data_IF_599568263617
#
_entry.id   IF_599568263617
#
_cell.length_a   1.000
_cell.length_b   1.000
_cell.length_c   1.000
_cell.angle_alpha   90.00
_cell.angle_beta   90.00
_cell.angle_gamma   90.00
#
_symmetry.space_group_name_H-M   'P 1'
#
loop_
_entity.id
_entity.type
_entity.pdbx_description
1 polymer ?
#
# COMPACT_ATOMS: atom_id res chain seq x y z
N UNK A 1 0.75 10.77 -21.94
CA UNK A 1 1.09 9.33 -21.52
C UNK A 1 0.49 8.74 -19.88
N UNK A 2 -0.27 7.90 -19.72
CA UNK A 2 -0.86 7.19 -18.54
C UNK A 2 -0.33 7.58 -17.73
N UNK A 3 -0.59 7.60 -15.89
CA UNK A 3 -0.33 7.22 -14.85
C UNK A 3 0.65 6.07 -14.48
N UNK A 4 0.19 4.69 -15.29
CA UNK A 4 0.85 3.63 -15.38
C UNK A 4 2.10 3.67 -15.92
N UNK A 5 1.97 4.72 -16.99
CA UNK A 5 3.57 5.04 -17.97
C UNK A 5 4.33 5.43 -16.99
N UNK A 6 4.23 6.52 -16.53
CA UNK A 6 4.83 7.55 -15.13
C UNK A 6 5.48 6.35 -14.20
N UNK A 7 4.69 5.46 -13.38
CA UNK A 7 5.32 5.00 -12.28
C UNK A 7 5.62 3.77 -12.69
N UNK A 8 5.76 2.87 -13.82
CA UNK A 8 6.84 1.83 -14.35
C UNK A 8 8.54 2.57 -14.60
N UNK A 9 8.41 3.92 -14.54
CA UNK A 9 9.85 4.78 -14.52
C UNK A 9 10.41 4.91 -13.10
N UNK A 10 9.88 4.08 -12.09
CA UNK A 10 9.97 4.87 -10.86
C UNK A 10 9.84 3.47 -9.68
N UNK A 11 10.62 3.09 -8.91
CA UNK A 11 10.89 2.62 -7.78
C UNK A 11 9.08 1.80 -7.05
N UNK A 12 8.73 2.96 -6.54
CA UNK A 12 7.81 2.69 -6.09
C UNK A 12 6.20 3.98 -6.92
N UNK A 13 5.42 3.27 -6.66
CA UNK A 13 3.69 3.92 -6.88
C UNK A 13 2.96 4.23 -5.94
N UNK A 14 3.54 4.39 -4.82
CA UNK A 14 3.18 5.13 -3.64
C UNK A 14 3.97 5.25 -2.14
N UNK A 15 4.06 5.92 -1.02
CA UNK A 15 4.85 5.76 0.20
C UNK A 15 4.91 4.83 0.71
N UNK A 16 6.25 4.32 1.03
CA UNK A 16 6.80 3.05 1.98
C UNK A 16 8.19 3.07 1.67
N UNK A 17 8.56 2.15 2.43
CA UNK A 17 10.26 1.31 2.24
C UNK A 17 10.62 0.43 2.98
N UNK A 18 11.37 -0.31 2.87
CA UNK A 18 11.65 -1.92 3.40
C UNK A 18 11.85 -2.05 4.93
N UNK A 19 11.66 -0.86 5.76
CA UNK A 19 12.04 -0.86 6.77
C UNK A 19 10.53 -0.82 7.37
N UNK A 20 9.58 -0.69 7.27
CA UNK A 20 8.37 -0.65 7.74
C UNK A 20 7.59 -2.02 7.20
N UNK A 21 7.83 -2.60 5.87
CA UNK A 21 8.00 -3.93 5.68
C UNK A 21 8.39 -4.88 6.31
N UNK A 22 9.86 -4.92 6.92
CA UNK A 22 9.95 -5.71 7.91
C UNK A 22 9.78 -5.71 9.00
N UNK A 23 9.01 -4.81 9.53
CA UNK A 23 8.82 -4.52 10.63
C UNK A 23 7.31 -5.02 11.05
N UNK A 24 6.47 -4.97 9.78
CA UNK A 24 4.89 -5.63 9.64
C UNK A 24 5.12 -6.57 9.31
N UNK A 25 6.13 -7.70 8.75
CA UNK A 25 6.71 -8.87 8.68
C UNK A 25 7.11 -9.39 10.15
N UNK A 26 7.36 -8.77 11.13
CA UNK A 26 8.15 -8.96 12.53
C UNK A 26 6.88 -9.06 13.35
N UNK A 27 6.00 -7.88 12.97
CA UNK A 27 4.82 -8.26 14.19
C UNK A 27 3.56 -8.80 13.58
N UNK A 28 3.60 -9.02 12.55
CA UNK A 28 2.94 -10.67 11.82
C UNK A 28 3.61 -12.07 11.74
N UNK A 29 4.42 -11.92 12.88
CA UNK A 29 5.66 -13.29 12.99
C UNK A 29 5.57 -13.96 11.86
N UNK A 30 5.83 -13.38 10.57
CA UNK A 30 5.68 -14.38 9.26
C UNK A 30 6.65 -15.44 8.86
N UNK A 31 6.67 -16.55 8.69
CA UNK A 31 7.62 -17.67 8.69
C UNK A 31 8.34 -17.69 7.85
N UNK A 32 9.08 -18.10 7.32
CA UNK A 32 10.06 -18.42 6.11
C UNK A 32 9.98 -18.88 5.09
N UNK A 33 8.77 -19.89 5.22
CA UNK A 33 8.05 -20.78 4.40
C UNK A 33 7.12 -20.46 3.85
N UNK A 34 6.21 -19.27 4.58
CA UNK A 34 4.99 -18.33 4.40
C UNK A 34 5.15 -18.19 2.92
N UNK A 35 3.44 -18.19 2.45
CA UNK A 35 3.03 -18.17 1.35
C UNK A 35 2.34 -16.69 1.50
N UNK A 36 2.42 -15.80 0.83
CA UNK A 36 2.58 -14.13 0.74
C UNK A 36 2.25 -13.81 -0.39
N UNK A 37 0.28 -13.29 -0.27
CA UNK A 37 0.07 -12.20 -1.14
C UNK A 37 0.48 -11.03 -1.19
N UNK A 38 0.80 -10.56 -2.39
CA UNK A 38 1.02 -8.46 -2.49
C UNK A 38 -0.02 -8.12 -3.32
N UNK A 39 -1.06 -8.18 -2.05
CA UNK A 39 -2.63 -6.99 -2.92
C UNK A 39 -2.32 -5.79 -3.49
N UNK A 40 -2.29 -5.18 -4.95
CA UNK A 40 -1.66 -4.18 -5.32
C UNK A 40 -0.28 -4.00 -5.19
N UNK A 41 0.23 -5.14 -5.83
CA UNK A 41 2.03 -4.72 -6.02
C UNK A 41 2.40 -3.55 -6.62
N UNK A 42 1.46 -2.61 -7.27
CA UNK A 42 2.03 -2.09 -7.98
C UNK A 42 3.62 -1.95 -9.75
N UNK A 43 4.36 -1.08 -9.21
CA UNK A 43 5.41 -1.74 -9.63
C UNK A 43 6.33 -2.57 -8.79
N UNK A 44 6.17 -3.46 -8.01
CA UNK A 44 7.08 -4.23 -6.89
C UNK A 44 7.65 -4.37 -6.30
N UNK A 45 7.56 -3.03 -6.06
CA UNK A 45 8.02 -2.17 -4.58
C UNK A 45 8.83 -3.11 -3.63
N UNK A 46 8.32 -3.48 -3.05
CA UNK A 46 8.12 -4.09 -1.49
C UNK A 46 8.47 -5.70 -2.06
N UNK A 47 8.46 -6.21 -3.66
CA UNK A 47 8.66 -8.14 -3.97
C UNK A 47 10.15 -8.06 -3.51
N UNK A 48 11.04 -7.43 -3.87
CA UNK A 48 12.11 -8.24 -3.25
C UNK A 48 12.45 -8.10 -1.76
N UNK A 49 11.66 -7.35 -1.08
CA UNK A 49 12.01 -7.51 0.83
C UNK A 49 10.88 -8.71 0.53
N UNK A 50 9.95 -9.12 0.11
CA UNK A 50 8.88 -10.27 0.58
C UNK A 50 9.86 -11.56 0.36
N UNK A 51 10.25 -11.30 -0.67
CA UNK A 51 11.25 -12.68 -1.59
C UNK A 51 12.29 -12.98 -0.08
N UNK A 52 13.06 -11.83 0.05
CA UNK A 52 14.01 -12.26 1.10
C UNK A 52 13.44 -12.73 2.39
N UNK A 53 12.41 -12.36 3.25
CA UNK A 53 11.69 -13.00 4.08
C UNK A 53 11.06 -13.90 4.12
N UNK A 54 11.12 -14.68 2.57
CA UNK A 54 10.40 -16.02 2.85
C UNK A 54 11.60 -16.80 1.60
N UNK A 55 12.19 -17.43 2.37
CA UNK A 55 13.41 -17.95 1.03
C UNK A 55 13.10 -19.15 0.93
N UNK A 56 12.47 -19.98 1.79
CA UNK A 56 11.28 -21.40 1.96
C UNK A 56 10.08 -21.33 1.51
N UNK A 57 9.31 -20.21 1.08
CA UNK A 57 7.94 -20.22 0.88
C UNK A 57 7.50 -19.27 -0.42
N UNK A 58 6.72 -18.49 -1.00
CA UNK A 58 5.95 -18.47 -1.85
C UNK A 58 5.01 -16.92 -1.59
N UNK A 59 5.72 -15.92 -3.08
CA UNK A 59 4.59 -14.76 -3.14
C UNK A 59 4.39 -14.81 -4.23
N UNK A 60 3.02 -14.04 -4.29
CA UNK A 60 2.23 -13.60 -5.43
C UNK A 60 1.94 -12.56 -5.62
N UNK A 61 1.91 -12.03 -6.43
CA UNK A 61 2.01 -10.22 -6.32
C UNK A 61 0.56 -10.20 -7.49
N UNK A 62 -0.19 -9.30 -6.92
CA UNK A 62 -1.83 -9.03 -7.79
C UNK A 62 -1.67 -7.86 -7.89
N UNK A 63 -2.18 -7.31 -9.06
CA UNK A 63 -2.70 -6.21 -9.58
C UNK A 63 -3.38 -5.73 -10.61
N UNK A 64 -4.30 -4.90 -10.37
CA UNK A 64 -5.83 -4.68 -11.65
C UNK A 64 -4.74 -4.46 -12.79
N UNK A 65 -3.64 -3.65 -12.91
CA UNK A 65 -2.62 -3.10 -14.30
C UNK A 65 -1.65 -4.28 -14.71
N UNK A 66 -2.43 -5.06 -15.87
CA UNK A 66 -1.48 -5.83 -16.34
C UNK A 66 -0.31 -5.60 -16.53
N UNK A 67 0.17 -3.90 -16.78
CA UNK A 67 1.58 -3.52 -17.28
C UNK A 67 2.39 -3.75 -16.06
N UNK A 68 1.92 -3.08 -15.13
CA UNK A 68 2.93 -3.76 -13.24
C UNK A 68 2.38 -5.19 -13.22
N UNK A 69 2.11 -6.26 -13.82
CA UNK A 69 1.92 -7.13 -13.46
C UNK A 69 3.37 -7.79 -14.50
N UNK A 70 3.46 -7.28 -15.47
CA UNK A 70 4.03 -7.79 -16.60
C UNK A 70 5.49 -7.07 -16.22
N UNK A 71 5.58 -6.05 -15.69
CA UNK A 71 7.26 -5.87 -15.26
C UNK A 71 7.46 -6.64 -13.76
N UNK A 72 6.73 -6.99 -12.93
CA UNK A 72 7.07 -7.57 -11.52
C UNK A 72 7.39 -9.10 -12.34
N UNK A 73 6.40 -9.89 -13.22
CA UNK A 73 7.35 -10.82 -13.96
C UNK A 73 8.55 -11.17 -14.13
N UNK A 74 8.77 -9.89 -14.80
CA UNK A 74 9.86 -9.71 -16.09
C UNK A 74 11.18 -9.59 -14.77
N UNK A 75 11.06 -8.69 -13.64
CA UNK A 75 11.90 -8.05 -12.12
C UNK A 75 12.44 -9.42 -11.49
N UNK A 76 10.99 -10.17 -10.97
CA UNK A 76 11.16 -11.28 -10.33
C UNK A 76 10.53 -12.58 -11.07
N UNK A 77 11.61 -13.59 -11.50
CA UNK A 77 11.14 -14.76 -12.52
C UNK A 77 10.39 -15.99 -11.26
N UNK A 78 10.55 -15.83 -9.99
CA UNK A 78 10.33 -16.49 -8.73
C UNK A 78 9.12 -16.43 -8.58
N UNK A 79 8.81 -15.52 -8.92
CA UNK A 79 6.85 -14.79 -8.20
C UNK A 79 6.13 -15.11 -9.14
N UNK A 80 4.57 -15.55 -8.83
CA UNK A 80 4.01 -15.60 -9.28
C UNK A 80 3.13 -14.43 -9.45
N UNK A 81 2.92 -13.39 -10.80
CA UNK A 81 2.24 -12.29 -11.19
C UNK A 81 1.22 -12.34 -11.70
N UNK A 82 -0.07 -12.28 -11.02
CA UNK A 82 -1.59 -11.96 -11.46
C UNK A 82 -1.85 -11.02 -11.59
N UNK A 83 -2.81 -10.73 -12.92
CA UNK A 83 -3.10 -9.64 -13.15
C UNK A 83 -4.76 -9.78 -12.42
N UNK A 84 -5.89 -9.18 -11.67
CA UNK A 84 -6.66 -9.45 -10.64
C UNK A 84 -7.06 -8.45 -10.15
N UNK A 85 -8.06 -8.16 -9.55
CA UNK A 85 -8.59 -7.14 -8.52
C UNK A 85 -8.26 -7.77 -7.30
N UNK A 86 -7.95 -6.99 -6.19
CA UNK A 86 -7.67 -7.53 -4.67
C UNK A 86 -8.86 -7.51 -4.17
N UNK A 87 -10.17 -7.32 -4.67
CA UNK A 87 -11.58 -7.62 -3.94
C UNK A 87 -11.97 -9.03 -4.44
N UNK A 88 -11.37 -9.79 -5.07
CA UNK A 88 -11.24 -11.20 -5.59
C UNK A 88 -9.80 -12.27 -6.01
N UNK A 89 -9.04 -11.69 -4.53
CA UNK A 89 -8.17 -12.47 -4.12
C UNK A 89 -7.92 -13.70 -4.83
N UNK A 90 -6.76 -14.39 -4.94
CA UNK A 90 -6.80 -15.73 -5.65
C UNK A 90 -6.94 -16.65 -4.66
N UNK A 91 -7.27 -18.06 -4.86
CA UNK A 91 -7.42 -18.47 -3.32
C UNK A 91 -6.13 -19.06 -2.57
N UNK A 92 -6.26 -18.82 -1.18
CA UNK A 92 -5.06 -19.25 -0.63
C UNK A 92 -5.04 -20.78 -0.06
N UNK A 93 -4.33 -20.78 0.69
CA UNK A 93 -4.62 -20.26 2.19
C UNK A 93 -3.41 -19.59 1.91
N UNK A 94 -3.55 -18.16 2.91
CA UNK A 94 -2.90 -17.18 2.57
C UNK A 94 -1.62 -16.87 4.19
N UNK A 95 -0.36 -17.17 4.14
CA UNK A 95 0.12 -17.04 5.83
C UNK A 95 0.27 -15.31 6.02
N UNK A 96 0.33 -14.38 4.82
CA UNK A 96 0.52 -13.37 5.03
C UNK A 96 -0.15 -12.55 3.31
N UNK A 97 -0.86 -11.31 3.83
CA UNK A 97 -1.89 -10.84 3.05
C UNK A 97 -1.55 -9.44 2.50
N UNK A 98 -0.37 -8.78 2.21
CA UNK A 98 0.36 -7.52 2.10
C UNK A 98 -0.47 -6.33 1.38
N UNK A 99 -0.88 -5.66 1.98
CA UNK A 99 -0.96 -4.23 0.83
C UNK A 99 -0.67 -3.16 1.26
N UNK A 100 0.42 -2.45 1.33
CA UNK A 100 1.06 -0.91 0.81
C UNK A 100 0.34 -0.30 -0.09
N UNK A 101 -0.75 1.27 0.12
CA UNK A 101 -0.72 2.45 -0.32
C UNK A 101 -1.84 1.79 -1.24
N UNK A 102 -2.09 0.68 -1.36
CA UNK A 102 -3.71 0.49 -2.32
C UNK A 102 -4.72 -0.17 -1.52
N UNK A 103 -5.56 0.01 -0.17
CA UNK A 103 -6.53 -0.25 0.38
C UNK A 103 -7.64 0.45 0.08
N UNK A 104 -7.07 2.10 -0.02
CA UNK A 104 -8.14 3.11 -0.02
C UNK A 104 -9.07 2.74 -1.69
N UNK A 105 -8.52 2.16 -2.70
CA UNK A 105 -9.49 2.12 -3.67
C UNK A 105 -10.60 0.88 -3.34
N UNK A 106 -10.61 -0.05 -2.23
CA UNK A 106 -11.28 -0.67 -2.14
C UNK A 106 -12.04 -0.37 -0.86
N UNK A 107 -11.58 0.30 0.03
CA UNK A 107 -11.78 0.79 1.75
C UNK A 107 -11.75 -0.46 2.48
N UNK A 108 -10.95 -0.13 3.64
CA UNK A 108 -10.61 -1.19 4.62
C UNK A 108 -11.73 -2.46 4.49
N UNK A 109 -12.65 -1.52 5.16
CA UNK A 109 -13.82 -3.46 5.67
C UNK A 109 -13.70 -3.94 4.85
N UNK A 110 -13.91 -4.08 3.42
CA UNK A 110 -14.33 -4.38 2.02
C UNK A 110 -13.02 -5.45 1.79
N UNK A 111 -11.99 -4.61 1.98
CA UNK A 111 -10.78 -5.57 1.87
C UNK A 111 -10.46 -6.17 3.06
N UNK A 112 -10.74 -6.28 4.02
CA UNK A 112 -10.66 -7.58 5.37
C UNK A 112 -11.54 -8.41 5.31
N UNK A 113 -12.84 -7.89 4.78
CA UNK A 113 -14.12 -9.14 4.31
C UNK A 113 -14.10 -9.96 3.14
N UNK A 114 -13.18 -9.17 1.91
CA UNK A 114 -12.53 -10.36 0.98
C UNK A 114 -11.39 -11.19 1.13
N UNK A 115 -10.34 -10.90 2.33
CA UNK A 115 -9.34 -11.16 2.47
C UNK A 115 -9.56 -12.55 3.36
N UNK A 116 -10.44 -12.49 4.52
CA UNK A 116 -10.95 -13.42 5.46
C UNK A 116 -10.79 -14.68 5.12
N UNK A 117 -11.50 -14.75 3.81
CA UNK A 117 -11.82 -16.60 3.13
C UNK A 117 -10.51 -17.19 2.86
N UNK A 118 -9.34 -16.40 2.14
CA UNK A 118 -8.42 -16.96 1.89
C UNK A 118 -6.82 -17.04 2.79
N UNK A 119 -7.25 -16.71 3.65
CA UNK A 119 -6.58 -16.64 5.06
C UNK A 119 -5.97 -18.27 5.44
N UNK A 120 -5.02 -18.53 6.00
CA UNK A 120 -4.34 -19.49 6.75
C UNK A 120 -4.81 -19.29 7.46
N UNK A 121 -5.09 -20.61 8.38
CA UNK A 121 -5.37 -20.53 9.92
C UNK A 121 -3.93 -20.26 10.79
N UNK A 122 -4.26 -18.29 11.08
CA UNK A 122 -3.35 -18.17 12.17
C UNK A 122 -2.82 -16.75 10.78
N UNK A 123 -3.12 -17.17 9.49
CA UNK A 123 -2.52 -16.01 8.82
C UNK A 123 -3.05 -14.37 8.99
N UNK A 124 -2.40 -13.52 8.88
CA UNK A 124 -2.41 -12.40 8.98
C UNK A 124 -2.47 -11.20 8.13
N UNK A 125 -3.46 -9.84 8.04
CA UNK A 125 -3.32 -8.98 6.64
C UNK A 125 -2.32 -7.91 7.33
N UNK A 126 -1.55 -7.50 6.95
CA UNK A 126 -0.57 -6.22 7.23
C UNK A 126 -0.60 -4.79 6.07
N UNK A 127 -1.60 -4.25 6.04
CA UNK A 127 -1.71 -3.11 5.06
C UNK A 127 -1.49 -1.59 5.46
N UNK A 128 -1.43 -0.88 4.49
CA UNK A 128 -1.59 0.82 4.95
C UNK A 128 -2.64 1.25 4.33
N UNK A 129 -2.99 2.45 5.19
CA UNK A 129 -3.94 3.35 4.82
C UNK A 129 -3.64 4.70 5.09
N UNK A 130 -4.20 5.96 4.37
CA UNK A 130 -4.10 7.40 4.32
C UNK A 130 -4.59 8.08 5.51
N UNK A 131 -3.94 8.48 6.54
CA UNK A 131 -4.94 9.03 7.93
C UNK A 131 -4.51 10.16 7.99
N UNK A 132 -5.24 11.29 9.03
CA UNK A 132 -4.84 12.60 9.66
C UNK A 132 -3.88 11.69 10.87
N UNK A 133 -2.99 12.67 10.79
CA UNK A 133 -1.62 12.61 12.17
C UNK A 133 -2.07 13.28 13.04
N UNK A 134 -3.48 14.35 13.14
CA UNK A 134 -3.50 15.30 13.93
C UNK A 134 -5.31 15.33 13.85
N UNK A 135 -5.74 15.82 14.84
CA UNK A 135 -6.83 15.87 15.24
C UNK A 135 -7.71 17.12 14.50
N UNK A 136 -6.87 18.09 14.43
CA UNK A 136 -7.37 19.47 13.47
C UNK A 136 -6.55 19.67 12.46
N UNK A 137 -6.96 18.73 11.30
CA UNK A 137 -6.15 19.23 10.26
C UNK A 137 -6.27 20.56 9.65
N UNK A 138 -5.03 21.09 8.57
CA UNK A 138 -5.03 22.40 7.59
C UNK A 138 -6.04 22.16 7.01
N UNK A 139 -7.12 23.23 6.56
CA UNK A 139 -8.25 23.58 5.79
C UNK A 139 -7.95 23.10 4.50
N UNK A 140 -6.61 23.44 4.10
CA UNK A 140 -5.79 23.68 2.59
C UNK A 140 -5.75 22.16 2.75
N UNK A 141 -5.27 21.05 3.27
CA UNK A 141 -4.80 19.64 2.88
C UNK A 141 -6.28 18.78 2.72
N UNK A 142 -7.28 19.49 3.42
CA UNK A 142 -8.52 18.82 4.25
C UNK A 142 -9.44 18.67 2.54
N UNK A 143 -9.46 19.89 2.17
CA UNK A 143 -10.17 20.17 0.89
C UNK A 143 -9.61 19.60 -0.54
N UNK A 144 -7.92 19.76 -0.07
CA UNK A 144 -7.61 18.71 -1.31
C UNK A 144 -7.90 17.31 -1.26
N UNK A 145 -7.39 16.69 -0.62
CA UNK A 145 -8.15 15.18 -0.41
C UNK A 145 -9.71 14.99 -0.49
N UNK A 146 -10.52 15.90 0.02
CA UNK A 146 -12.23 15.94 -0.04
C UNK A 146 -12.37 16.03 -1.64
N UNK A 147 -12.23 17.16 -2.49
CA UNK A 147 -11.77 17.36 -4.10
C UNK A 147 -11.84 16.28 -4.42
N UNK A 148 -10.20 15.62 -4.33
CA UNK A 148 -9.96 14.16 -4.75
C UNK A 148 -11.06 12.88 -4.71
N UNK A 149 -11.74 12.97 -3.85
CA UNK A 149 -13.11 12.33 -3.63
C UNK A 149 -12.43 11.58 -2.02
N UNK A 150 -11.20 11.72 -1.35
CA UNK A 150 -10.72 11.02 -0.39
C UNK A 150 -11.03 11.61 1.00
N UNK A 151 -12.11 10.82 1.76
CA UNK A 151 -12.17 11.65 3.06
C UNK A 151 -11.89 10.74 4.05
N UNK A 152 -10.89 11.60 4.90
CA UNK A 152 -9.48 10.77 5.78
C UNK A 152 -10.35 11.02 7.44
N UNK A 153 -10.13 9.80 7.66
CA UNK A 153 -10.42 9.95 9.19
C UNK A 153 -9.20 9.78 10.06
N UNK A 154 -8.88 10.42 11.32
CA UNK A 154 -7.80 9.52 12.23
C UNK A 154 -7.03 8.56 12.47
N UNK A 155 -5.88 8.14 12.98
CA UNK A 155 -5.73 6.27 13.62
C UNK A 155 -6.95 5.94 14.50
N UNK A 156 -7.17 6.51 14.97
CA UNK A 156 -8.69 6.39 15.93
C UNK A 156 -9.59 5.31 15.08
N UNK A 157 -10.04 6.41 14.18
CA UNK A 157 -11.30 6.03 13.66
C UNK A 157 -10.49 4.41 12.09
N UNK A 158 -9.62 4.39 12.07
CA UNK A 158 -8.78 3.75 10.72
C UNK A 158 -9.35 2.14 12.16
N UNK A 159 -8.52 2.23 12.99
CA UNK A 159 -8.60 0.89 14.24
C UNK A 159 -10.49 0.61 14.93
N UNK A 160 -11.13 1.62 14.58
CA UNK A 160 -12.60 1.56 15.20
C UNK A 160 -13.05 0.50 13.26
N UNK A 161 -12.93 1.26 11.98
CA UNK A 161 -13.29 0.45 10.57
C UNK A 161 -12.76 -0.96 11.14
N UNK A 162 -11.18 -1.31 11.76
CA UNK A 162 -10.65 -2.48 12.14
C UNK A 162 -11.71 -3.37 12.59
N UNK A 163 -11.76 -3.05 13.94
CA UNK A 163 -12.93 -3.70 14.71
C UNK A 163 -13.89 -4.11 14.62
N UNK A 164 -15.02 -3.06 13.13
CA UNK A 164 -16.01 -2.93 12.36
C UNK A 164 -16.03 -4.25 11.85
N UNK A 165 -15.08 -4.39 11.12
CA UNK A 165 -14.81 -5.73 10.16
C UNK A 165 -14.55 -6.81 11.22
N UNK A 166 -14.76 -6.83 12.35
CA UNK A 166 -14.48 -8.32 13.16
C UNK A 166 -12.62 -8.65 13.26
N UNK A 167 -12.24 -7.47 13.05
CA UNK A 167 -10.42 -7.65 13.09
C UNK A 167 -9.67 -7.17 14.61
N UNK A 168 -8.53 -7.84 14.88
CA UNK A 168 -7.77 -7.26 15.90
C UNK A 168 -6.76 -6.56 15.50
N UNK A 169 -6.28 -5.61 16.07
CA UNK A 169 -4.58 -5.18 15.41
C UNK A 169 -3.76 -5.91 16.08
N UNK A 170 -2.72 -6.09 15.61
CA UNK A 170 -1.54 -6.46 15.78
C UNK A 170 -0.60 -5.22 16.70
N UNK A 171 -0.08 -4.40 15.53
CA UNK A 171 0.28 -3.58 15.93
C UNK A 171 0.46 -2.69 15.05
N UNK A 172 0.23 -1.18 14.84
CA UNK A 172 0.50 -0.16 14.14
C UNK A 172 1.69 0.89 14.14
N UNK A 173 1.67 1.55 12.94
CA UNK A 173 2.98 2.42 12.98
C UNK A 173 2.88 3.48 11.92
N UNK A 174 3.48 4.69 11.91
CA UNK A 174 3.34 5.41 10.56
C UNK A 174 4.38 5.09 9.72
N UNK A 175 4.21 5.70 8.63
CA UNK A 175 5.06 5.17 7.27
C UNK A 175 6.19 6.10 7.69
N UNK A 176 6.15 7.05 7.83
CA UNK A 176 6.86 8.67 7.88
C UNK A 176 7.09 9.26 7.04
N UNK A 177 7.99 10.00 6.94
CA UNK A 177 8.59 11.68 5.71
C UNK A 177 9.70 10.76 4.82
N UNK A 178 10.47 9.70 5.64
CA UNK A 178 11.16 9.18 4.69
C UNK A 178 10.36 8.20 3.33
N UNK A 179 9.86 7.33 3.98
CA UNK A 179 8.77 6.57 3.51
C UNK A 179 8.45 7.80 2.00
N UNK A 180 7.65 8.67 2.34
CA UNK A 180 6.97 9.48 1.03
C UNK A 180 7.37 10.10 0.71
N UNK A 181 9.53 10.71 1.25
CA UNK A 181 10.54 10.66 0.11
C UNK A 181 11.17 10.14 -0.58
N UNK A 182 11.01 8.55 -0.65
CA UNK A 182 11.07 7.92 -1.67
C UNK A 182 10.56 7.32 -2.31
N UNK A 183 8.85 8.04 -2.73
CA UNK A 183 8.24 8.57 -3.70
C UNK A 183 7.51 9.70 -4.37
N UNK A 184 8.01 11.07 -3.48
CA UNK A 184 7.63 12.18 -4.54
C UNK A 184 8.80 12.65 -4.98
N UNK A 185 10.47 12.05 -4.23
CA UNK A 185 11.51 13.06 -4.97
C UNK A 185 12.02 12.50 -6.14
N UNK A 186 11.67 10.69 -6.22
CA UNK A 186 11.97 10.49 -7.55
C UNK A 186 10.84 11.16 -8.92
N UNK A 187 9.51 11.18 -8.26
CA UNK A 187 8.11 11.48 -9.07
C UNK A 187 8.41 12.83 -9.57
N UNK A 188 8.89 14.14 -8.49
CA UNK A 188 8.96 15.24 -8.91
C UNK A 188 10.08 15.33 -9.90
N UNK A 189 11.10 14.97 -9.87
CA UNK A 189 12.33 14.78 -10.85
C UNK A 189 12.09 14.17 -11.98
N UNK A 190 10.96 13.26 -12.41
CA UNK A 190 10.35 12.38 -13.28
C UNK A 190 9.02 13.83 -14.01
N UNK A 191 8.59 14.01 -13.20
CA UNK A 191 7.68 15.28 -13.73
C UNK A 191 8.11 16.65 -13.99
N UNK A 192 9.41 16.91 -13.76
CA UNK A 192 10.14 17.98 -14.36
C UNK A 192 10.08 17.82 -16.25
N UNK A 193 10.60 16.64 -16.65
CA UNK A 193 10.55 16.29 -17.67
C UNK A 193 9.42 16.02 -18.47
N UNK A 194 7.74 16.02 -17.63
CA UNK A 194 6.71 15.87 -18.50
C UNK A 194 6.42 16.91 -19.31
N UNK A 195 5.58 17.02 -20.55
CA UNK A 195 4.44 17.80 -20.40
C UNK A 195 3.77 18.78 -19.97
N UNK A 196 3.23 20.00 -19.73
CA UNK A 196 2.50 20.34 -18.86
C UNK A 196 0.32 19.13 -19.13
N UNK A 197 -0.02 19.29 -18.49
CA UNK A 197 -1.20 18.32 -18.40
C UNK A 197 -1.53 18.15 -17.57
N UNK A 198 -3.05 17.76 -17.19
CA UNK A 198 -4.04 17.69 -16.17
C UNK A 198 -3.25 16.74 -15.44
N UNK A 199 -3.31 15.42 -15.64
CA UNK A 199 -2.21 14.68 -14.67
C UNK A 199 -1.08 14.95 -14.32
N UNK A 200 0.13 15.80 -14.79
CA UNK A 200 1.19 16.44 -14.49
C UNK A 200 1.31 17.44 -13.49
N UNK A 201 0.13 18.29 -13.78
CA UNK A 201 -0.16 19.24 -12.80
C UNK A 201 -1.29 18.91 -11.75
N UNK A 202 -1.99 17.82 -11.51
CA UNK A 202 -2.07 17.02 -10.48
C UNK A 202 -1.35 16.60 -9.54
N UNK A 203 -0.67 16.00 -9.86
CA UNK A 203 0.58 15.45 -9.21
C UNK A 203 1.78 16.15 -8.76
N UNK A 204 2.16 17.21 -9.21
CA UNK A 204 3.02 18.62 -8.57
C UNK A 204 1.88 18.95 -7.71
N UNK A 205 0.67 19.64 -7.79
CA UNK A 205 -0.24 20.09 -6.92
C UNK A 205 -0.26 19.34 -5.61
N UNK A 206 -0.05 17.59 -5.86
CA UNK A 206 -0.04 16.82 -4.40
C UNK A 206 1.15 16.90 -4.11
N UNK A 207 2.66 16.93 -4.32
CA UNK A 207 3.86 17.36 -3.95
C UNK A 207 3.78 18.39 -2.99
N UNK A 208 3.29 19.47 -3.90
CA UNK A 208 3.75 20.73 -3.16
C UNK A 208 2.83 21.12 -1.65
N UNK A 209 1.32 19.80 -1.87
CA UNK A 209 0.99 20.00 -0.67
C UNK A 209 1.20 18.99 0.46
N UNK A 210 1.74 18.27 -0.04
CA UNK A 210 2.86 17.11 0.93
C UNK A 210 4.38 17.95 1.56
N UNK A 211 4.76 18.49 0.55
CA UNK A 211 6.11 19.38 0.88
C UNK A 211 5.34 20.69 2.25
N UNK A 212 4.31 20.67 2.30
CA UNK A 212 4.05 22.07 3.38
C UNK A 212 3.25 21.44 3.92
N UNK A 213 2.32 20.36 4.12
CA UNK A 213 1.63 19.87 5.04
C UNK A 213 1.48 18.45 5.19
N UNK A 214 2.81 17.67 4.77
CA UNK A 214 2.52 16.15 4.87
C UNK A 214 3.31 15.69 6.75
N UNK A 215 3.25 16.94 7.60
CA UNK A 215 3.63 16.40 8.82
C UNK A 215 2.11 15.98 9.60
N UNK A 216 1.00 16.10 8.76
CA UNK A 216 -0.42 16.28 9.01
C UNK A 216 -1.28 15.25 8.54
N UNK A 217 -0.92 14.27 7.76
CA UNK A 217 -1.10 12.97 7.31
C UNK A 217 -0.35 12.31 7.21
N UNK A 218 -0.06 11.22 7.19
CA UNK A 218 0.90 9.93 6.36
C UNK A 218 0.10 8.48 6.58
N UNK A 219 0.60 7.76 5.89
CA UNK A 219 0.10 6.36 6.24
C UNK A 219 0.11 5.31 7.07
N UNK A 220 -0.87 4.72 7.51
CA UNK A 220 -1.17 4.34 9.06
C UNK A 220 -0.90 2.82 8.43
N UNK A 221 0.32 2.29 9.00
CA UNK A 221 0.51 0.71 8.43
C UNK A 221 0.29 0.05 9.72
N UNK A 222 -1.11 -0.69 9.29
CA UNK A 222 -1.42 -1.98 10.72
C UNK A 222 -1.03 -3.22 10.12
N UNK A 223 -0.89 -4.23 11.45
CA UNK A 223 -0.90 -5.38 11.20
C UNK A 223 -2.24 -6.17 11.83
N UNK A 224 -2.77 -6.76 11.23
CA UNK A 224 -4.21 -7.25 11.84
C UNK A 224 -4.58 -9.01 11.71
N UNK A 225 -5.46 -9.49 12.66
CA UNK A 225 -5.41 -10.72 12.26
C UNK A 225 -7.13 -10.94 12.82
N UNK A 226 -7.87 -12.00 12.32
CA UNK A 226 -9.06 -12.10 12.67
C UNK A 226 -9.53 -12.54 13.94
N UNK A 227 -10.49 -11.94 14.67
CA UNK A 227 -10.98 -11.37 15.97
C UNK A 227 -11.46 -12.57 16.70
#
# INVERSE_FOLDING_TARGET
>A
MSLVDLFLRLDRAGPGNAESLRWALGVARTPADARVLDAGCGTGADTGTLLAAVPGGTVTALDAAADFVASVATRYPAVTALQGDMAEPPAGPWDLIWSAGAVYNLGVGRALEAWRGVLAPGGRVAFSDLRWTTPTPPKEAAAFWQAGGVTLTDAAGLEVEVRAAGWRVLGARWVGRAGWARYYDPLDVALAEEPDSELTRALKAEIALWKRWGDSYDYRLLVVEPA
#
